data_IF_298545803352
#
_entry.id   IF_298545803352
#
_cell.length_a   1.000
_cell.length_b   1.000
_cell.length_c   1.000
_cell.angle_alpha   90.00
_cell.angle_beta   90.00
_cell.angle_gamma   90.00
#
_symmetry.space_group_name_H-M   'P 1'
#
loop_
_entity.id
_entity.type
_entity.pdbx_description
1 polymer ?
#
# COMPACT_ATOMS: atom_id res chain seq x y z
N UNK A 1 38.72 79.73 -60.77
CA UNK A 1 39.35 78.48 -59.73
C UNK A 1 39.00 78.24 -58.74
N UNK A 2 38.07 79.30 -57.48
CA UNK A 2 37.71 78.92 -56.46
C UNK A 2 36.74 77.91 -56.22
N UNK A 3 35.66 78.40 -57.02
CA UNK A 3 34.41 77.25 -56.74
C UNK A 3 34.94 75.80 -57.06
N UNK A 4 35.69 75.32 -58.19
CA UNK A 4 36.18 74.20 -58.16
C UNK A 4 36.86 73.13 -56.80
N UNK A 5 37.76 74.27 -56.04
CA UNK A 5 38.23 74.01 -54.75
C UNK A 5 37.17 73.76 -53.51
N UNK A 6 36.31 75.10 -54.06
CA UNK A 6 34.88 74.44 -52.76
C UNK A 6 34.12 73.16 -52.98
N UNK A 7 34.05 72.73 -54.43
CA UNK A 7 33.00 71.55 -54.72
C UNK A 7 33.81 70.27 -54.32
N UNK A 8 35.56 70.39 -54.15
CA UNK A 8 36.06 69.13 -53.98
C UNK A 8 36.50 69.04 -52.46
N UNK A 9 36.73 70.22 -51.79
CA UNK A 9 36.37 70.37 -50.08
C UNK A 9 35.13 69.42 -49.56
N UNK A 10 33.83 70.22 -50.42
CA UNK A 10 32.58 69.37 -49.79
C UNK A 10 32.54 68.12 -50.56
N UNK A 11 33.09 67.69 -51.52
CA UNK A 11 32.84 66.67 -51.96
C UNK A 11 33.40 65.68 -50.76
N UNK A 12 34.96 65.92 -50.56
CA UNK A 12 35.66 65.26 -49.26
C UNK A 12 35.14 65.46 -47.87
N UNK A 13 34.79 66.10 -47.34
CA UNK A 13 33.79 66.23 -46.34
C UNK A 13 32.49 65.58 -46.37
N UNK A 14 31.47 65.31 -47.31
CA UNK A 14 31.07 63.88 -48.00
C UNK A 14 30.92 62.91 -47.86
N UNK A 15 32.45 62.81 -47.75
CA UNK A 15 33.14 61.36 -48.04
C UNK A 15 33.45 60.91 -46.69
N UNK A 16 34.20 62.07 -46.03
CA UNK A 16 34.04 61.19 -44.58
C UNK A 16 33.37 61.32 -43.67
N UNK A 17 32.24 62.23 -43.99
CA UNK A 17 30.89 61.85 -43.39
C UNK A 17 30.46 60.47 -43.37
N UNK A 18 30.19 60.00 -44.89
CA UNK A 18 29.57 59.03 -45.50
C UNK A 18 30.92 57.52 -44.39
N UNK A 19 31.97 58.14 -44.32
CA UNK A 19 33.01 57.03 -43.89
C UNK A 19 32.54 56.96 -42.44
N UNK A 20 32.25 57.92 -41.83
CA UNK A 20 32.20 58.28 -40.11
C UNK A 20 30.07 57.25 -39.75
N UNK A 21 29.57 57.57 -40.62
CA UNK A 21 28.01 57.07 -40.86
C UNK A 21 28.37 55.53 -41.05
N UNK A 22 29.31 54.87 -42.00
CA UNK A 22 30.04 53.75 -41.82
C UNK A 22 30.54 53.00 -40.78
N UNK A 23 30.78 54.04 -40.22
CA UNK A 23 31.89 53.69 -38.76
C UNK A 23 30.44 53.76 -37.51
N UNK A 24 29.77 54.57 -37.86
CA UNK A 24 28.63 54.40 -36.85
C UNK A 24 27.87 53.45 -37.13
N UNK A 25 27.74 53.04 -38.07
CA UNK A 25 26.83 51.78 -38.54
C UNK A 25 27.40 50.59 -37.80
N UNK A 26 28.57 50.31 -38.21
CA UNK A 26 29.72 49.55 -37.31
C UNK A 26 29.90 49.44 -35.83
N UNK A 27 29.44 50.50 -35.21
CA UNK A 27 29.68 51.09 -33.86
C UNK A 27 28.07 51.09 -33.72
N UNK A 28 27.37 50.25 -34.27
CA UNK A 28 25.42 50.28 -33.43
C UNK A 28 25.87 49.28 -32.41
N UNK A 29 25.72 50.18 -31.29
CA UNK A 29 25.10 49.57 -29.79
C UNK A 29 23.47 48.56 -30.51
N UNK A 30 23.98 47.75 -30.24
CA UNK A 30 22.80 46.66 -30.11
C UNK A 30 21.71 47.07 -29.18
N UNK A 31 21.42 48.72 -29.31
CA UNK A 31 19.88 48.77 -28.63
C UNK A 31 18.69 47.95 -29.55
N UNK A 32 18.54 46.83 -29.68
CA UNK A 32 17.32 45.79 -29.64
C UNK A 32 16.63 46.15 -28.49
N UNK A 33 15.55 47.13 -28.82
CA UNK A 33 14.82 47.14 -28.03
C UNK A 33 14.16 45.81 -27.49
N UNK A 34 15.41 44.95 -26.71
CA UNK A 34 15.10 44.24 -25.76
C UNK A 34 14.43 44.76 -24.25
N UNK A 35 13.23 44.37 -24.64
CA UNK A 35 12.80 43.86 -23.03
C UNK A 35 13.83 43.36 -21.85
N UNK A 36 14.35 44.06 -21.20
CA UNK A 36 15.31 43.92 -20.18
C UNK A 36 15.54 41.83 -20.94
N UNK A 37 16.55 41.78 -21.44
CA UNK A 37 16.13 40.45 -21.81
C UNK A 37 16.58 39.82 -20.54
N UNK A 38 15.47 39.39 -19.75
CA UNK A 38 14.97 39.06 -18.60
C UNK A 38 16.16 37.41 -18.84
N UNK A 39 17.55 38.00 -18.52
CA UNK A 39 18.33 36.70 -18.76
C UNK A 39 17.93 35.79 -17.94
N UNK A 40 17.35 34.57 -18.35
CA UNK A 40 16.69 33.80 -17.48
C UNK A 40 16.80 33.57 -16.44
N UNK A 41 18.50 33.22 -16.51
CA UNK A 41 19.54 33.08 -15.54
C UNK A 41 19.92 34.55 -14.18
N UNK A 42 19.48 35.29 -14.80
CA UNK A 42 19.69 36.30 -13.89
C UNK A 42 18.24 36.53 -13.12
N UNK A 43 17.41 36.61 -13.94
CA UNK A 43 15.94 36.81 -12.70
C UNK A 43 15.75 35.61 -12.13
N UNK A 44 16.27 34.27 -12.62
CA UNK A 44 16.40 33.15 -11.95
C UNK A 44 17.64 33.18 -10.88
N UNK A 45 18.66 33.57 -11.19
CA UNK A 45 19.54 33.73 -10.13
C UNK A 45 18.72 34.77 -8.84
N UNK A 46 18.42 36.20 -9.23
CA UNK A 46 17.82 37.02 -8.69
C UNK A 46 16.49 36.31 -7.76
N UNK A 47 15.61 35.53 -7.92
CA UNK A 47 14.49 35.05 -7.53
C UNK A 47 14.67 33.91 -6.73
N UNK A 48 16.22 32.93 -7.22
CA UNK A 48 17.13 31.86 -6.06
C UNK A 48 18.09 32.25 -4.97
N UNK A 49 18.34 33.98 -5.38
CA UNK A 49 18.84 33.93 -4.26
C UNK A 49 18.45 34.64 -2.87
N UNK A 50 17.23 35.57 -2.94
CA UNK A 50 16.59 36.40 -2.41
C UNK A 50 15.60 35.36 -1.65
N UNK A 51 14.75 34.56 -2.18
CA UNK A 51 13.75 33.75 -1.69
C UNK A 51 13.83 32.24 -1.57
N UNK A 52 15.32 31.62 -2.47
CA UNK A 52 15.13 30.01 -2.06
C UNK A 52 15.00 29.86 -0.37
N UNK A 53 15.54 30.90 0.44
CA UNK A 53 15.52 30.05 1.88
C UNK A 53 13.97 30.08 2.81
N UNK A 54 13.11 31.50 1.56
CA UNK A 54 11.83 31.17 2.46
C UNK A 54 11.26 30.44 2.29
N UNK A 55 10.86 30.28 0.28
CA UNK A 55 10.18 29.61 -0.21
C UNK A 55 10.38 27.84 -0.22
N UNK A 56 11.81 27.49 0.37
CA UNK A 56 12.19 26.44 0.84
C UNK A 56 11.60 25.56 2.33
N UNK A 57 11.77 26.86 3.09
CA UNK A 57 11.02 26.82 4.56
C UNK A 57 9.53 26.57 4.59
N UNK A 58 8.50 27.38 3.38
CA UNK A 58 7.69 27.15 3.20
C UNK A 58 6.89 25.89 2.60
N UNK A 59 7.96 25.46 1.72
CA UNK A 59 8.22 23.88 1.08
C UNK A 59 8.23 22.64 2.26
N UNK A 60 9.12 22.93 3.29
CA UNK A 60 9.34 22.24 4.24
C UNK A 60 8.43 22.00 5.31
N UNK A 61 7.90 22.93 5.09
CA UNK A 61 6.69 23.08 6.44
C UNK A 61 5.12 22.59 5.73
N UNK A 62 5.13 22.74 4.62
CA UNK A 62 4.18 21.91 3.36
C UNK A 62 4.56 20.42 3.78
N UNK A 63 5.41 19.93 3.19
CA UNK A 63 6.16 18.98 3.45
C UNK A 63 5.34 17.98 4.77
N UNK A 64 5.63 18.35 5.86
CA UNK A 64 5.53 17.88 7.23
C UNK A 64 4.03 17.98 7.63
N UNK A 65 3.53 19.81 7.19
CA UNK A 65 2.20 20.02 7.78
C UNK A 65 0.68 19.15 7.22
N UNK A 66 1.07 18.87 5.61
CA UNK A 66 -0.06 17.98 4.91
C UNK A 66 -0.39 16.81 5.23
N UNK A 67 0.63 15.53 5.98
CA UNK A 67 0.86 14.44 6.55
C UNK A 67 0.00 14.71 7.52
N UNK A 68 0.55 15.76 8.57
CA UNK A 68 -0.18 15.86 9.35
C UNK A 68 -1.81 15.93 9.92
N UNK A 69 -2.29 16.95 8.88
CA UNK A 69 -3.92 17.67 8.44
C UNK A 69 -4.84 16.66 8.66
N UNK A 70 -4.16 15.65 7.20
CA UNK A 70 -4.59 14.30 6.30
C UNK A 70 -4.82 13.56 7.54
N UNK A 71 -3.87 13.24 8.12
CA UNK A 71 -4.20 11.97 9.42
C UNK A 71 -5.02 12.50 10.51
N UNK A 72 -4.64 14.04 10.54
CA UNK A 72 -5.80 14.45 11.50
C UNK A 72 -7.34 14.42 11.36
N UNK A 73 -7.41 14.88 10.22
CA UNK A 73 -8.70 14.93 9.34
C UNK A 73 -9.46 13.62 8.81
N UNK A 74 -8.44 12.20 8.38
CA UNK A 74 -8.84 11.36 8.50
C UNK A 74 -9.20 10.28 9.85
N UNK A 75 -7.99 10.86 10.89
CA UNK A 75 -8.78 10.67 12.19
C UNK A 75 -10.10 10.94 12.61
N UNK A 76 -10.58 12.29 12.03
CA UNK A 76 -11.34 13.31 12.54
C UNK A 76 -12.59 12.39 12.09
N UNK A 77 -13.05 11.83 10.57
CA UNK A 77 -13.85 11.23 9.75
C UNK A 77 -14.34 10.03 10.23
N UNK A 78 -13.30 8.79 11.17
CA UNK A 78 -13.75 7.80 11.67
C UNK A 78 -14.13 7.98 13.37
N UNK A 79 -15.20 8.59 13.48
CA UNK A 79 -15.88 8.57 14.60
C UNK A 79 -16.54 7.02 14.77
N UNK A 80 -16.10 6.46 15.58
CA UNK A 80 -16.23 4.90 16.37
C UNK A 80 -17.89 5.12 15.92
N UNK A 81 -18.44 4.38 15.62
CA UNK A 81 -19.50 3.13 15.62
C UNK A 81 -19.47 2.77 17.45
N UNK A 82 -19.75 3.37 18.28
CA UNK A 82 -20.32 3.02 19.29
C UNK A 82 -20.28 1.75 19.39
N UNK A 83 -19.75 0.71 19.70
CA UNK A 83 -19.60 -0.72 19.77
C UNK A 83 -19.18 -0.80 21.60
N UNK A 84 -20.40 -0.97 21.76
CA UNK A 84 -20.36 -1.59 23.51
C UNK A 84 -19.64 -2.68 23.47
N UNK A 85 -18.59 -3.13 23.64
CA UNK A 85 -17.86 -4.07 23.96
C UNK A 85 -16.83 -3.57 25.07
N UNK A 86 -17.02 -3.42 26.58
CA UNK A 86 -16.58 -3.00 27.43
C UNK A 86 -15.28 -4.33 27.71
N UNK A 87 -14.26 -4.89 26.85
CA UNK A 87 -13.28 -5.45 27.67
C UNK A 87 -12.22 -5.26 27.03
N UNK A 88 -12.01 -5.20 25.83
CA UNK A 88 -10.37 -4.69 25.51
C UNK A 88 -9.56 -3.25 25.07
N UNK A 89 -9.52 -2.82 26.04
CA UNK A 89 -9.23 -1.25 25.44
C UNK A 89 -7.99 -1.01 25.08
N UNK A 90 -7.65 -1.75 23.75
CA UNK A 90 -6.81 -1.13 23.43
C UNK A 90 -7.36 -0.18 22.01
N UNK A 91 -6.62 1.25 22.09
CA UNK A 91 -6.91 2.19 21.35
C UNK A 91 -6.29 1.37 19.86
N UNK A 92 -6.88 1.25 18.93
CA UNK A 92 -6.68 1.10 17.52
C UNK A 92 -6.02 2.20 17.20
N UNK A 93 -4.93 2.62 16.63
CA UNK A 93 -3.86 3.18 16.06
C UNK A 93 -4.36 2.32 14.98
N UNK A 94 -4.45 2.46 13.35
CA UNK A 94 -4.55 1.86 12.34
C UNK A 94 -3.55 1.17 12.09
N UNK A 95 -2.92 -0.12 11.82
CA UNK A 95 -1.71 -0.22 11.86
C UNK A 95 -1.39 -0.48 10.38
N UNK A 96 0.11 0.39 10.26
CA UNK A 96 0.64 0.34 8.69
C UNK A 96 0.43 2.04 8.28
N UNK A 97 -0.39 2.70 8.34
CA UNK A 97 -0.71 3.83 7.40
C UNK A 97 0.29 4.81 7.68
N UNK A 98 -0.07 5.27 9.31
CA UNK A 98 0.80 5.86 9.91
C UNK A 98 2.39 6.41 9.73
N UNK A 99 2.82 4.70 10.07
CA UNK A 99 3.95 4.42 9.48
C UNK A 99 5.06 4.74 8.46
N UNK A 100 3.81 4.20 7.21
CA UNK A 100 4.52 4.43 5.78
C UNK A 100 4.45 6.10 5.41
N UNK A 101 3.05 6.87 6.20
CA UNK A 101 3.13 8.16 5.86
C UNK A 101 4.48 9.04 6.04
N UNK A 102 5.26 9.03 7.54
CA UNK A 102 6.08 9.12 8.16
C UNK A 102 6.87 8.90 7.72
N UNK A 103 7.18 7.69 7.07
CA UNK A 103 8.36 7.29 6.39
C UNK A 103 8.90 7.92 5.26
N UNK A 104 7.60 8.43 4.56
CA UNK A 104 7.58 8.64 3.03
C UNK A 104 8.05 10.42 3.38
N UNK A 105 7.45 11.14 4.35
CA UNK A 105 7.56 12.36 4.61
C UNK A 105 9.32 12.66 5.18
N UNK A 106 9.55 11.93 5.93
CA UNK A 106 11.22 11.89 6.39
C UNK A 106 11.86 11.38 5.08
N UNK A 107 11.71 10.56 4.34
CA UNK A 107 12.67 10.54 2.96
C UNK A 107 12.33 11.87 2.13
N UNK A 108 11.42 12.16 1.69
CA UNK A 108 11.16 13.44 0.92
C UNK A 108 11.58 14.88 1.41
N UNK A 109 11.50 14.93 3.01
CA UNK A 109 12.11 16.03 3.43
C UNK A 109 13.83 16.03 2.86
N UNK A 110 14.41 14.73 3.78
CA UNK A 110 15.76 14.74 3.91
C UNK A 110 16.55 14.54 1.94
N UNK A 111 15.38 14.28 1.35
CA UNK A 111 15.80 14.23 -0.55
C UNK A 111 15.90 15.81 -0.64
N UNK A 112 14.57 16.34 -0.13
CA UNK A 112 14.85 17.83 -0.64
C UNK A 112 15.62 18.69 0.19
N UNK A 113 16.14 18.55 0.95
CA UNK A 113 17.29 18.98 2.03
C UNK A 113 18.25 18.84 1.46
N UNK A 114 19.06 17.86 0.94
CA UNK A 114 20.16 17.32 0.17
C UNK A 114 20.11 18.29 -1.19
N UNK A 115 18.91 18.01 -1.75
CA UNK A 115 18.72 18.64 -3.23
C UNK A 115 19.16 20.19 -3.48
N UNK A 116 18.85 20.92 -2.17
CA UNK A 116 19.02 22.26 -1.74
C UNK A 116 20.21 22.36 -1.53
N UNK A 117 21.31 21.90 -0.81
CA UNK A 117 22.84 21.60 0.03
C UNK A 117 23.23 21.70 -1.67
N UNK A 118 22.82 20.96 -2.73
CA UNK A 118 23.48 20.49 -3.87
C UNK A 118 23.25 21.90 -4.54
N UNK A 119 22.34 22.35 -4.88
CA UNK A 119 21.78 23.33 -5.42
C UNK A 119 22.68 24.74 -5.32
N UNK A 120 22.66 24.75 -4.22
CA UNK A 120 23.15 26.16 -3.34
C UNK A 120 24.77 25.75 -3.44
N UNK A 121 25.20 24.78 -3.79
CA UNK A 121 26.89 24.58 -4.11
C UNK A 121 27.10 24.97 -5.78
N UNK A 122 25.57 24.52 -6.32
CA UNK A 122 25.84 24.60 -7.50
C UNK A 122 25.96 25.76 -7.89
N UNK A 123 24.77 26.80 -7.51
CA UNK A 123 24.39 28.38 -7.93
C UNK A 123 25.17 29.28 -7.28
N UNK A 124 26.00 28.96 -6.17
CA UNK A 124 26.77 29.80 -5.47
C UNK A 124 28.58 30.07 -5.77
N UNK A 125 29.07 29.24 -6.20
CA UNK A 125 30.03 29.01 -6.72
C UNK A 125 30.22 28.61 -8.57
N UNK A 126 29.90 29.11 -9.18
CA UNK A 126 30.18 30.09 -10.38
C UNK A 126 31.00 31.06 -11.01
N UNK A 127 31.57 31.39 -10.06
CA UNK A 127 32.06 32.61 -10.09
C UNK A 127 33.35 32.71 -9.43
N UNK A 128 34.19 31.70 -9.00
CA UNK A 128 35.67 31.01 -8.35
C UNK A 128 36.45 30.34 -9.65
N UNK A 129 37.34 31.06 -10.36
CA UNK A 129 38.34 31.26 -11.00
C UNK A 129 39.70 30.51 -11.01
N UNK A 130 39.43 29.54 -9.44
CA UNK A 130 40.29 28.78 -9.24
C UNK A 130 40.40 27.63 -9.21
N UNK A 131 41.02 26.46 -9.82
CA UNK A 131 40.81 25.31 -10.57
C UNK A 131 40.71 23.85 -9.63
N UNK A 132 41.46 24.40 -8.37
CA UNK A 132 41.15 23.77 -7.14
C UNK A 132 39.38 23.99 -6.65
N UNK A 133 38.69 24.85 -6.35
CA UNK A 133 37.73 24.93 -6.22
C UNK A 133 36.75 24.17 -7.27
N UNK A 134 37.05 23.97 -8.49
CA UNK A 134 36.40 23.63 -9.99
C UNK A 134 36.22 21.80 -9.42
N UNK A 135 37.06 21.46 -9.60
CA UNK A 135 37.26 20.08 -8.99
C UNK A 135 36.69 19.37 -7.69
N UNK A 136 36.56 20.78 -6.49
CA UNK A 136 35.68 20.05 -5.63
C UNK A 136 34.32 20.06 -5.83
N UNK A 137 33.85 20.86 -6.74
CA UNK A 137 32.62 21.31 -7.48
C UNK A 137 32.03 20.20 -8.43
N UNK A 138 32.59 19.62 -8.68
CA UNK A 138 33.07 18.46 -9.97
C UNK A 138 32.63 17.39 -8.72
N UNK A 139 33.26 17.51 -7.91
CA UNK A 139 33.40 15.65 -7.39
C UNK A 139 31.85 16.26 -6.09
N UNK A 140 31.08 17.19 -6.10
CA UNK A 140 30.20 17.19 -4.99
C UNK A 140 28.75 17.67 -6.10
N UNK A 141 29.00 17.97 -7.21
CA UNK A 141 28.01 17.63 -8.43
C UNK A 141 27.59 15.98 -8.50
N UNK A 142 29.01 14.96 -9.07
CA UNK A 142 29.07 14.09 -9.23
C UNK A 142 28.39 13.25 -7.95
N UNK A 143 28.37 13.60 -6.83
CA UNK A 143 28.23 12.50 -5.31
C UNK A 143 26.87 13.08 -5.60
N UNK A 144 26.43 14.02 -5.64
CA UNK A 144 24.91 14.72 -5.64
C UNK A 144 23.97 13.98 -6.97
N UNK A 145 24.83 13.96 -7.80
CA UNK A 145 23.97 12.80 -9.31
C UNK A 145 23.88 11.41 -8.54
N UNK A 146 24.50 10.59 -7.76
CA UNK A 146 25.03 9.97 -7.36
C UNK A 146 23.73 9.45 -6.33
N UNK A 147 23.70 10.14 -5.54
CA UNK A 147 22.71 10.10 -4.53
C UNK A 147 21.41 10.63 -4.74
N UNK A 148 21.14 11.19 -5.69
CA UNK A 148 19.44 11.62 -6.43
C UNK A 148 19.44 10.50 -6.99
N UNK A 149 19.96 9.72 -8.05
CA UNK A 149 19.82 8.78 -8.82
C UNK A 149 19.57 7.20 -7.62
N UNK A 150 20.30 7.13 -6.89
CA UNK A 150 20.44 6.37 -6.00
C UNK A 150 18.58 6.14 -5.12
N UNK A 151 18.63 7.86 -4.41
CA UNK A 151 17.18 7.75 -3.60
C UNK A 151 15.79 7.68 -4.80
N UNK A 152 16.18 8.10 -6.03
CA UNK A 152 15.27 7.66 -7.30
C UNK A 152 14.95 6.06 -7.58
N UNK A 153 16.04 5.21 -7.70
CA UNK A 153 15.84 3.99 -7.56
C UNK A 153 15.31 3.59 -5.88
N UNK A 154 15.30 3.98 -4.72
CA UNK A 154 14.84 3.33 -3.53
C UNK A 154 13.71 4.25 -4.06
N UNK A 155 13.70 5.11 -3.88
CA UNK A 155 12.07 5.51 -4.16
C UNK A 155 11.38 4.45 -5.20
N UNK A 156 11.75 4.48 -6.70
CA UNK A 156 11.03 3.19 -7.73
C UNK A 156 10.81 1.91 -7.22
N UNK A 157 11.75 1.45 -6.47
CA UNK A 157 12.24 0.39 -5.82
C UNK A 157 10.40 0.14 -4.74
N UNK A 158 11.05 1.46 -3.91
CA UNK A 158 9.62 0.95 -3.11
C UNK A 158 8.29 1.29 -3.59
N UNK A 159 8.06 2.19 -4.65
CA UNK A 159 6.41 2.33 -5.58
C UNK A 159 6.73 1.10 -6.16
N UNK A 160 7.59 0.39 -6.52
CA UNK A 160 7.31 -0.91 -7.84
C UNK A 160 7.30 -2.15 -6.63
N UNK A 161 8.04 -1.96 -6.16
CA UNK A 161 7.65 -3.26 -4.57
C UNK A 161 5.96 -3.22 -3.93
N UNK A 162 5.68 -1.50 -3.91
CA UNK A 162 3.98 -1.68 -3.25
C UNK A 162 3.06 -1.70 -4.48
N UNK A 163 3.46 -1.85 -5.47
CA UNK A 163 2.62 -1.69 -6.80
C UNK A 163 3.23 -3.75 -7.00
N UNK A 164 3.95 -4.33 -6.66
CA UNK A 164 3.97 -5.55 -6.27
C UNK A 164 3.46 -6.13 -5.57
N UNK A 165 3.76 -5.50 -4.47
CA UNK A 165 2.86 -6.10 -3.14
C UNK A 165 0.79 -5.80 -3.54
N UNK A 166 0.75 -4.68 -3.98
CA UNK A 166 -0.89 -4.44 -4.67
C UNK A 166 -0.73 -6.06 -5.85
N UNK A 167 0.06 -6.22 -6.16
CA UNK A 167 0.42 -7.51 -7.53
C UNK A 167 0.42 -8.80 -6.57
N UNK A 168 0.90 -8.73 -5.11
CA UNK A 168 1.15 -10.15 -4.92
C UNK A 168 -0.47 -10.16 -2.96
N UNK A 169 -0.78 -8.99 -3.48
CA UNK A 169 -2.42 -8.66 -3.26
C UNK A 169 -3.38 -8.98 -3.68
N UNK A 170 -3.27 -8.25 -5.54
CA UNK A 170 -3.69 -9.22 -6.50
C UNK A 170 -3.21 -10.34 -6.79
N UNK A 171 -2.56 -11.21 -6.15
CA UNK A 171 -2.57 -12.72 -6.24
C UNK A 171 -2.21 -13.31 -5.16
N UNK A 172 -1.79 -12.93 -3.87
CA UNK A 172 -2.76 -13.65 -2.69
C UNK A 172 -3.86 -13.13 -2.38
N UNK A 173 -4.70 -12.17 -3.42
CA UNK A 173 -6.19 -11.90 -3.61
C UNK A 173 -6.36 -13.04 -4.22
N UNK A 174 -5.68 -13.38 -5.67
CA UNK A 174 -6.23 -14.63 -6.50
C UNK A 174 -5.94 -15.78 -5.94
N UNK A 175 -4.83 -15.60 -5.03
CA UNK A 175 -4.59 -17.19 -4.47
C UNK A 175 -5.00 -17.64 -3.24
N UNK A 176 -6.20 -16.30 -2.04
CA UNK A 176 -6.71 -16.24 -0.96
C UNK A 176 -8.47 -16.28 -1.83
N UNK A 177 -8.87 -15.99 -3.14
CA UNK A 177 -10.22 -16.23 -3.61
C UNK A 177 -10.30 -17.37 -3.94
N UNK A 178 -10.68 -18.43 -2.79
CA UNK A 178 -11.84 -18.81 -2.76
C UNK A 178 -12.57 -17.73 -1.50
N UNK A 179 -12.06 -16.49 -1.65
CA UNK A 179 -13.30 -15.57 -1.31
C UNK A 179 -14.83 -15.79 -2.15
N UNK A 180 -15.77 -16.28 -2.00
CA UNK A 180 -16.67 -15.94 -3.38
C UNK A 180 -16.97 -14.65 -3.79
N UNK A 181 -16.77 -14.23 -4.79
CA UNK A 181 -17.95 -13.43 -5.57
C UNK A 181 -19.10 -13.42 -5.03
N UNK A 182 -19.42 -12.13 -4.32
CA UNK A 182 -20.17 -11.66 -3.91
C UNK A 182 -21.57 -12.13 -4.96
N UNK A 183 -22.14 -13.71 -4.97
CA UNK A 183 -22.57 -14.19 -5.28
C UNK A 183 -22.13 -16.03 -5.88
N UNK A 184 -21.07 -16.24 -5.34
CA UNK A 184 -20.63 -17.65 -5.33
C UNK A 184 -20.68 -18.24 -4.15
N UNK A 185 -21.51 -19.37 -4.14
CA UNK A 185 -22.13 -20.18 -2.98
C UNK A 185 -20.57 -21.46 -2.79
N UNK A 186 -20.04 -20.78 -1.76
CA UNK A 186 -18.89 -21.91 -1.79
C UNK A 186 -19.57 -22.73 -0.24
N UNK A 187 -19.44 -24.10 -0.63
CA UNK A 187 -20.44 -24.97 0.25
C UNK A 187 -19.32 -25.39 1.35
N UNK A 188 -19.73 -25.33 2.58
CA UNK A 188 -18.90 -26.10 3.58
C UNK A 188 -18.23 -27.50 3.14
N UNK A 189 -17.40 -28.02 3.62
CA UNK A 189 -16.85 -29.20 3.52
C UNK A 189 -16.50 -29.95 5.45
N UNK A 190 -16.39 -31.09 4.91
CA UNK A 190 -16.24 -31.68 6.60
C UNK A 190 -14.90 -31.92 6.24
N UNK A 191 -13.77 -31.55 7.46
CA UNK A 191 -12.34 -31.64 7.25
C UNK A 191 -11.59 -32.87 8.70
N UNK A 192 -12.41 -32.74 9.37
CA UNK A 192 -12.03 -34.27 10.06
C UNK A 192 -13.48 -34.66 11.08
N UNK A 193 -13.13 -35.99 11.79
CA UNK A 193 -14.58 -36.48 12.53
C UNK A 193 -13.43 -37.32 13.86
N UNK A 194 -14.37 -37.07 14.62
CA UNK A 194 -13.63 -37.62 15.80
C UNK A 194 -15.00 -38.64 16.83
N UNK A 195 -14.84 -39.87 16.73
CA UNK A 195 -13.90 -40.62 16.19
C UNK A 195 -13.52 -40.35 14.67
N UNK A 196 -12.36 -40.71 14.09
CA UNK A 196 -11.88 -40.86 12.94
C UNK A 196 -12.72 -42.16 12.24
N UNK A 197 -13.09 -42.07 11.17
CA UNK A 197 -13.52 -42.90 10.32
C UNK A 197 -12.96 -44.35 10.18
N UNK A 198 -13.54 -45.49 10.60
CA UNK A 198 -12.87 -46.86 10.58
C UNK A 198 -12.58 -47.26 12.22
N UNK A 199 -12.22 -45.82 13.08
CA UNK A 199 -11.54 -46.23 14.22
C UNK A 199 -12.39 -47.26 15.58
N UNK A 200 -11.54 -48.21 15.39
CA UNK A 200 -11.45 -49.20 16.76
C UNK A 200 -11.18 -49.08 18.13
N UNK A 201 -11.88 -49.31 19.02
CA UNK A 201 -11.16 -48.85 20.50
C UNK A 201 -11.63 -47.58 20.71
N UNK A 202 -12.89 -47.28 20.29
CA UNK A 202 -13.39 -45.93 20.84
C UNK A 202 -13.97 -46.53 22.47
N UNK A 203 -13.44 -44.90 23.72
CA UNK A 203 -14.18 -45.50 25.12
C UNK A 203 -15.99 -44.85 24.77
N UNK A 204 -16.19 -46.00 25.40
CA UNK A 204 -18.12 -45.92 25.51
C UNK A 204 -18.26 -44.49 25.72
N UNK A 205 -17.67 -43.56 26.38
CA UNK A 205 -18.11 -42.55 26.96
C UNK A 205 -17.19 -40.94 26.14
N UNK A 206 -17.07 -41.01 24.72
CA UNK A 206 -16.59 -40.39 23.37
C UNK A 206 -17.46 -39.65 23.31
N UNK A 207 -16.86 -38.78 22.85
CA UNK A 207 -18.28 -37.46 22.41
C UNK A 207 -18.04 -37.48 21.05
N UNK A 208 -18.53 -37.56 19.80
CA UNK A 208 -18.51 -37.59 18.67
C UNK A 208 -18.66 -36.13 17.73
N UNK A 209 -17.12 -36.05 17.22
CA UNK A 209 -17.86 -34.22 16.47
C UNK A 209 -16.93 -34.34 14.93
N UNK A 210 -17.65 -33.45 14.45
CA UNK A 210 -17.06 -33.10 12.79
C UNK A 210 -16.70 -32.13 12.75
N UNK A 211 -15.24 -31.61 12.44
CA UNK A 211 -14.85 -30.23 11.74
C UNK A 211 -15.14 -29.64 10.54
N UNK A 212 -15.24 -28.55 10.45
CA UNK A 212 -16.03 -28.00 9.41
C UNK A 212 -14.94 -26.91 8.22
N UNK A 213 -14.45 -26.87 7.51
CA UNK A 213 -13.89 -25.75 6.72
C UNK A 213 -14.33 -23.81 6.76
N UNK A 214 -15.56 -24.30 7.51
CA UNK A 214 -16.35 -22.98 7.92
C UNK A 214 -17.23 -22.80 8.68
N UNK A 215 -17.67 -21.61 9.29
CA UNK A 215 -18.65 -21.73 10.89
C UNK A 215 -20.30 -21.91 9.93
N UNK A 216 -20.38 -23.13 10.96
CA UNK A 216 -21.81 -23.55 10.40
C UNK A 216 -22.74 -23.11 10.88
N UNK A 217 -24.50 -22.69 10.86
CA UNK A 217 -25.21 -22.36 11.33
C UNK A 217 -25.80 -23.17 12.38
N UNK A 218 -25.85 -23.13 13.84
CA UNK A 218 -26.43 -23.97 14.82
C UNK A 218 -27.98 -23.94 14.81
N UNK A 219 -28.66 -23.65 13.78
CA UNK A 219 -30.08 -23.91 13.40
C UNK A 219 -30.21 -24.94 12.69
N UNK A 220 -29.11 -25.15 11.29
CA UNK A 220 -29.19 -26.23 10.98
C UNK A 220 -28.48 -27.84 11.11
N UNK A 221 -27.19 -27.60 12.03
CA UNK A 221 -26.86 -28.14 12.55
C UNK A 221 -27.47 -28.75 13.72
N UNK A 222 -28.26 -29.94 13.47
CA UNK A 222 -29.35 -30.08 14.87
C UNK A 222 -29.58 -31.80 15.06
N UNK A 223 -30.31 -32.44 15.49
CA UNK A 223 -30.48 -33.86 15.49
C UNK A 223 -31.12 -34.62 14.15
N UNK A 224 -31.88 -33.43 13.66
CA UNK A 224 -31.74 -34.67 12.22
C UNK A 224 -31.00 -34.01 10.94
N UNK A 225 -30.41 -33.67 11.15
CA UNK A 225 -28.68 -33.43 10.32
C UNK A 225 -27.82 -34.08 10.51
N UNK A 226 -27.28 -34.00 12.11
CA UNK A 226 -26.35 -34.69 12.79
C UNK A 226 -26.85 -35.90 13.60
N UNK A 227 -26.66 -37.10 13.15
CA UNK A 227 -26.91 -38.32 13.84
C UNK A 227 -25.84 -39.01 13.93
N UNK A 228 -26.47 -40.07 15.08
CA UNK A 228 -25.59 -41.25 15.19
C UNK A 228 -26.18 -42.38 15.56
N UNK A 229 -26.28 -43.90 14.71
CA UNK A 229 -26.64 -44.86 14.64
C UNK A 229 -25.77 -46.19 15.40
N UNK A 230 -26.71 -47.11 15.89
CA UNK A 230 -25.67 -48.37 16.01
C UNK A 230 -25.97 -49.41 14.79
N UNK A 231 -24.92 -49.40 14.44
CA UNK A 231 -24.55 -50.16 13.06
C UNK A 231 -25.54 -49.96 11.94
N UNK A 232 -26.78 -50.74 11.48
CA UNK A 232 -27.62 -50.59 10.58
C UNK A 232 -29.04 -50.12 11.28
N UNK A 233 -29.17 -49.83 12.40
CA UNK A 233 -30.21 -49.28 13.48
C UNK A 233 -31.16 -48.03 12.64
N UNK A 234 -31.98 -48.42 11.95
CA UNK A 234 -33.34 -47.02 11.58
C UNK A 234 -32.69 -45.56 12.83
N UNK A 235 -33.30 -45.89 13.83
CA UNK A 235 -33.72 -45.21 15.15
C UNK A 235 -32.19 -44.74 15.46
N UNK A 236 -31.87 -42.98 15.06
CA UNK A 236 -30.70 -42.50 15.97
C UNK A 236 -30.59 -42.76 17.63
N UNK A 237 -29.56 -42.37 17.85
CA UNK A 237 -29.21 -42.56 19.60
C UNK A 237 -29.72 -40.91 19.66
N UNK A 238 -30.31 -40.94 20.90
CA UNK A 238 -30.48 -39.91 21.20
C UNK A 238 -29.34 -38.68 21.92
N UNK A 239 -29.47 -38.06 22.20
CA UNK A 239 -28.12 -36.54 22.31
C UNK A 239 -28.28 -34.86 21.91
N UNK A 240 -27.45 -34.61 22.72
CA UNK A 240 -27.02 -33.38 22.25
C UNK A 240 -26.09 -32.86 21.59
N UNK A 241 -26.70 -31.84 21.18
CA UNK A 241 -25.75 -30.79 19.54
C UNK A 241 -25.21 -29.40 20.33
N UNK A 242 -24.06 -29.33 20.30
CA UNK A 242 -23.24 -28.11 20.26
C UNK A 242 -22.29 -28.14 19.04
N UNK A 243 -22.10 -26.60 19.07
CA UNK A 243 -21.25 -26.23 18.33
C UNK A 243 -20.25 -25.42 19.23
N UNK A 244 -18.86 -25.59 18.51
CA UNK A 244 -17.36 -24.71 19.10
C UNK A 244 -17.61 -23.01 19.19
N UNK A 245 -17.30 -22.23 19.91
CA UNK A 245 -17.32 -20.95 19.68
C UNK A 245 -16.75 -20.44 18.47
N UNK A 246 -16.08 -20.71 17.70
CA UNK A 246 -15.53 -20.59 16.36
C UNK A 246 -16.46 -21.15 15.16
N UNK A 247 -17.66 -21.56 15.82
CA UNK A 247 -18.61 -22.21 15.09
C UNK A 247 -18.67 -23.25 14.19
N UNK A 248 -17.28 -24.02 14.12
CA UNK A 248 -16.40 -24.82 12.55
C UNK A 248 -17.02 -26.47 13.32
N UNK A 249 -17.14 -26.39 14.41
CA UNK A 249 -16.57 -27.66 15.30
C UNK A 249 -18.02 -28.18 15.89
N UNK A 250 -18.86 -28.77 15.10
CA UNK A 250 -20.30 -29.71 15.97
C UNK A 250 -20.04 -31.11 16.80
N UNK A 251 -20.46 -30.82 18.14
CA UNK A 251 -20.07 -32.07 18.88
C UNK A 251 -21.52 -32.65 19.38
N UNK A 252 -21.78 -34.23 19.25
CA UNK A 252 -22.37 -34.50 19.36
C UNK A 252 -22.33 -35.35 21.11
N UNK A 253 -23.22 -35.16 21.64
CA UNK A 253 -23.04 -35.58 23.23
C UNK A 253 -24.15 -36.66 23.48
N UNK A 254 -23.73 -37.83 23.92
CA UNK A 254 -25.04 -39.00 23.86
C UNK A 254 -25.07 -38.84 24.98
N UNK A 255 -26.77 -39.04 25.02
CA UNK A 255 -27.47 -39.06 26.22
C UNK A 255 -27.19 -39.90 27.32
N UNK A 256 -26.78 -40.94 26.60
CA UNK A 256 -26.51 -42.32 27.28
C UNK A 256 -24.94 -43.03 26.85
N UNK A 257 -24.36 -43.51 27.42
CA UNK A 257 -22.81 -44.06 27.48
C UNK A 257 -23.17 -45.09 25.87
N UNK A 258 -22.21 -45.40 25.05
CA UNK A 258 -22.93 -46.49 23.99
C UNK A 258 -22.37 -47.28 24.66
N UNK A 259 -23.20 -48.63 23.83
CA UNK A 259 -22.80 -50.25 24.29
C UNK A 259 -21.41 -50.31 24.28
N UNK A 260 -20.68 -51.22 24.81
CA UNK A 260 -19.48 -51.20 23.95
C UNK A 260 -19.35 -52.49 23.08
N UNK A 261 -18.22 -52.55 22.43
CA UNK A 261 -17.98 -53.78 21.61
C UNK A 261 -19.21 -53.78 20.02
N UNK A 262 -19.54 -52.76 20.02
CA UNK A 262 -20.47 -52.22 18.94
C UNK A 262 -19.78 -51.19 17.66
N UNK A 263 -20.81 -51.68 16.29
CA UNK A 263 -20.04 -50.64 15.56
C UNK A 263 -21.49 -49.84 15.52
N UNK A 264 -20.75 -47.91 15.70
CA UNK A 264 -21.60 -46.83 15.22
C UNK A 264 -21.41 -46.15 14.13
N UNK A 265 -22.36 -45.44 13.38
CA UNK A 265 -22.45 -44.73 12.04
C UNK A 265 -22.79 -43.00 12.53
N UNK A 266 -21.78 -42.32 12.25
CA UNK A 266 -21.94 -41.13 12.40
C UNK A 266 -22.57 -40.94 10.94
N UNK A 267 -23.35 -39.72 10.91
CA UNK A 267 -23.76 -39.27 9.92
C UNK A 267 -23.90 -37.55 9.78
N UNK A 268 -23.44 -36.59 9.08
CA UNK A 268 -24.68 -35.50 8.69
C UNK A 268 -24.86 -35.31 7.13
N UNK A 269 -25.54 -35.10 7.12
CA UNK A 269 -26.99 -34.36 6.35
C UNK A 269 -26.39 -33.46 5.48
N UNK A 270 -26.97 -33.24 4.02
CA UNK A 270 -27.19 -32.08 3.43
C UNK A 270 -27.50 -30.80 3.52
N UNK A 271 -28.93 -31.24 4.43
CA UNK A 271 -29.59 -29.92 4.82
C UNK A 271 -28.71 -29.46 6.15
N UNK A 272 -27.51 -29.47 6.38
CA UNK A 272 -26.59 -28.68 7.55
C UNK A 272 -25.70 -27.57 6.49
N UNK A 273 -25.92 -26.26 7.12
CA UNK A 273 -25.87 -25.21 6.47
C UNK A 273 -24.79 -24.26 6.94
N UNK A 274 -24.17 -23.50 6.08
CA UNK A 274 -22.81 -22.78 6.37
C UNK A 274 -24.08 -21.14 6.97
N UNK A 275 -22.99 -20.08 7.74
CA UNK A 275 -23.78 -18.73 8.20
C UNK A 275 -24.32 -18.03 7.01
N UNK A 276 -23.82 -18.80 6.04
CA UNK A 276 -24.36 -17.99 4.46
C UNK A 276 -25.60 -18.76 3.67
N UNK A 277 -25.88 -19.22 4.43
CA UNK A 277 -27.16 -20.58 3.62
C UNK A 277 -26.65 -21.53 2.60
N UNK A 278 -25.07 -22.04 2.89
CA UNK A 278 -24.87 -22.68 1.55
C UNK A 278 -24.76 -24.27 2.56
N UNK A 279 -25.69 -25.59 1.78
CA UNK A 279 -25.50 -26.76 2.36
C UNK A 279 -24.42 -27.15 1.96
N UNK A 280 -24.38 -28.35 2.84
CA UNK A 280 -23.08 -29.55 2.31
C UNK A 280 -23.62 -29.89 1.27
N UNK A 281 -22.18 -30.11 -0.19
CA UNK A 281 -21.79 -31.13 -1.35
C UNK A 281 -23.18 -32.39 -0.94
N UNK A 282 -22.21 -33.13 -0.50
CA UNK A 282 -22.82 -34.30 -0.28
C UNK A 282 -22.92 -34.79 1.37
N UNK A 283 -23.67 -35.56 1.92
CA UNK A 283 -23.56 -36.30 3.24
C UNK A 283 -22.34 -37.29 3.82
N UNK A 284 -21.76 -36.64 4.72
CA UNK A 284 -20.67 -37.13 5.64
C UNK A 284 -21.27 -37.94 6.13
N UNK A 285 -20.54 -39.66 6.13
CA UNK A 285 -20.47 -40.55 6.74
C UNK A 285 -19.48 -41.40 7.23
N UNK A 286 -19.23 -42.03 8.60
CA UNK A 286 -18.19 -42.14 9.10
C UNK A 286 -18.67 -43.33 10.28
N UNK A 287 -17.97 -44.63 10.35
CA UNK A 287 -18.14 -45.29 11.37
C UNK A 287 -17.00 -45.51 12.39
N UNK A 288 -16.59 -45.87 13.49
CA UNK A 288 -16.43 -46.44 14.85
C UNK A 288 -17.06 -47.64 15.51
N UNK A 289 -15.89 -48.04 16.35
CA UNK A 289 -16.51 -48.93 17.02
C UNK A 289 -16.01 -49.06 18.13
N UNK A 290 -16.91 -49.04 19.76
CA UNK A 290 -16.27 -48.92 20.77
C UNK A 290 -15.91 -50.33 21.36
N UNK A 291 -14.93 -49.37 22.46
CA UNK A 291 -14.46 -50.70 23.43
C UNK A 291 -14.82 -50.39 24.72
N UNK A 292 -14.97 -51.78 25.80
CA UNK A 292 -14.96 -51.49 27.00
C UNK A 292 -13.94 -50.59 27.60
N UNK A 293 -14.69 -49.38 28.60
CA UNK A 293 -13.14 -49.08 29.24
C UNK A 293 -12.87 -49.89 30.43
#
# INVERSE_FOLDING_TARGET
MANVTAALTNATEALQNISSIFAAARSLPTTTTNATAVNATTIISSIFDNNLPDLFIIVIFLIIIIPLVLDMYLAYRKKPKESTDKENNRVVGMPGLYRSLMTFGIIVLVGTVIFYLLALITLNINNSTSPILQSLIDILKNLGTILGTALATIIAFYFGMRGAESATEKAAAATATTKPASGEKVPPKVLNTIPADGATEVPVTSLVSATFSQPMSSATINTNTFTVKKGDETIPITGIISLSSDGKTAIFDSAEDFSPNNKYVAAIDIGAEDLAGNALVSAKRWSFTTTKN
#
